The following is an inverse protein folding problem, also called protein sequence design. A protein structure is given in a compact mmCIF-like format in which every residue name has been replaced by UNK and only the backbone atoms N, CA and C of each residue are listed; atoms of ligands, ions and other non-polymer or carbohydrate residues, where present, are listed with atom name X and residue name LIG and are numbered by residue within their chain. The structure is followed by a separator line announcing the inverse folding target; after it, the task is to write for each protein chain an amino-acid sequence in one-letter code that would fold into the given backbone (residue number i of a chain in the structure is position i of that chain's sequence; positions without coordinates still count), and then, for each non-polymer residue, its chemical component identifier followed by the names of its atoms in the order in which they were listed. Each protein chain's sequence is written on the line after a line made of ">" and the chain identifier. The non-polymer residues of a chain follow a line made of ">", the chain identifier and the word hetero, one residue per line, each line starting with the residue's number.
data_IF_989013943633
#
_entry.id   IF_989013943633
#
_cell.length_a   1.000
_cell.length_b   1.000
_cell.length_c   1.000
_cell.angle_alpha   90.00
_cell.angle_beta   90.00
_cell.angle_gamma   90.00
#
_symmetry.space_group_name_H-M   'P 1'
#
loop_
_entity.id
_entity.type
_entity.pdbx_description
1 polymer ?
#
# COMPACT_ATOMS: atom_id res chain seq x y z
N UNK A 1 -4.13 2.01 68.54
CA UNK A 1 -5.22 1.89 69.00
C UNK A 1 -5.86 2.42 67.61
N UNK A 2 -6.60 1.12 66.66
CA UNK A 2 -7.51 0.18 67.08
C UNK A 2 -7.99 -0.36 65.84
N UNK A 3 -7.94 -1.55 65.91
CA UNK A 3 -8.65 -2.23 64.03
C UNK A 3 -9.92 -2.52 65.27
N UNK A 4 -10.57 -3.28 64.73
CA UNK A 4 -11.28 -3.50 63.05
C UNK A 4 -12.58 -4.11 63.05
N UNK A 5 -12.91 -4.90 62.18
CA UNK A 5 -14.28 -5.66 61.64
C UNK A 5 -15.08 -5.16 60.45
N UNK A 6 -15.53 -5.99 59.99
CA UNK A 6 -15.77 -7.47 59.83
C UNK A 6 -16.48 -7.58 57.85
N UNK A 7 -15.77 -8.99 57.55
CA UNK A 7 -16.88 -9.55 57.02
C UNK A 7 -18.57 -9.48 56.58
N UNK A 8 -18.83 -9.81 55.03
CA UNK A 8 -19.64 -10.60 54.50
C UNK A 8 -19.83 -10.96 53.06
N UNK A 9 -19.28 -12.56 53.08
CA UNK A 9 -19.63 -13.48 51.82
C UNK A 9 -21.56 -13.17 51.66
N UNK A 10 -21.66 -13.13 50.50
CA UNK A 10 -22.90 -13.58 50.23
C UNK A 10 -22.80 -14.29 49.03
N UNK A 11 -22.96 -15.40 48.53
CA UNK A 11 -22.98 -16.31 47.20
C UNK A 11 -24.31 -16.20 47.18
N UNK A 12 -25.16 -16.06 45.66
CA UNK A 12 -26.29 -16.87 45.21
C UNK A 12 -26.65 -17.20 43.68
N UNK A 13 -26.06 -18.08 43.31
CA UNK A 13 -26.87 -19.26 42.86
C UNK A 13 -27.47 -18.87 41.17
N UNK A 14 -26.81 -19.58 40.43
CA UNK A 14 -27.67 -19.83 38.67
C UNK A 14 -28.65 -20.39 39.06
N UNK A 15 -29.32 -20.58 37.77
CA UNK A 15 -30.45 -20.91 37.75
C UNK A 15 -30.33 -21.69 36.03
N UNK A 16 -31.44 -22.39 35.16
CA UNK A 16 -30.64 -23.81 34.33
C UNK A 16 -31.06 -23.69 33.03
N UNK A 17 -30.09 -24.44 32.21
CA UNK A 17 -30.44 -23.89 31.03
C UNK A 17 -32.08 -24.27 30.71
N UNK A 18 -32.39 -23.80 29.35
CA UNK A 18 -34.11 -23.76 28.68
C UNK A 18 -33.12 -24.35 27.12
N UNK A 19 -33.63 -25.63 26.88
CA UNK A 19 -33.56 -25.98 25.52
C UNK A 19 -34.70 -25.97 25.05
N UNK A 20 -34.52 -24.86 23.76
CA UNK A 20 -35.78 -24.90 23.10
C UNK A 20 -35.84 -25.37 21.48
N UNK A 21 -35.14 -26.53 20.85
CA UNK A 21 -35.77 -27.08 19.78
C UNK A 21 -36.56 -26.54 19.34
N UNK A 22 -36.89 -25.56 18.09
CA UNK A 22 -37.96 -25.08 17.15
C UNK A 22 -37.33 -25.72 15.52
N UNK A 23 -38.27 -26.41 15.40
CA UNK A 23 -38.40 -27.10 14.11
C UNK A 23 -38.54 -26.35 12.78
N UNK A 24 -37.47 -26.73 12.22
CA UNK A 24 -37.56 -26.22 10.04
C UNK A 24 -38.97 -26.58 9.42
N UNK A 25 -39.91 -25.67 8.47
CA UNK A 25 -40.58 -26.24 7.88
C UNK A 25 -39.59 -25.93 6.81
N UNK A 26 -39.79 -27.42 5.55
CA UNK A 26 -38.97 -27.67 4.72
C UNK A 26 -39.55 -26.88 3.26
N UNK A 27 -38.89 -26.27 2.49
CA UNK A 27 -39.79 -25.46 1.28
C UNK A 27 -39.86 -25.96 -0.47
N UNK A 28 -40.64 -26.52 -0.12
CA UNK A 28 -40.94 -27.22 -1.49
C UNK A 28 -39.88 -26.92 -2.69
N UNK A 29 -39.54 -27.43 -3.69
CA UNK A 29 -38.67 -27.26 -5.10
C UNK A 29 -40.26 -27.22 -5.86
N UNK A 30 -40.34 -25.88 -6.78
CA UNK A 30 -41.38 -25.95 -7.55
C UNK A 30 -41.03 -26.30 -9.16
N UNK A 31 -40.66 -26.85 -9.75
CA UNK A 31 -40.28 -27.31 -10.86
C UNK A 31 -41.40 -26.70 -11.79
N UNK A 32 -40.78 -25.73 -13.44
CA UNK A 32 -41.21 -25.17 -13.89
C UNK A 32 -41.28 -25.88 -14.96
N UNK A 33 -42.08 -26.67 -15.84
CA UNK A 33 -41.66 -26.85 -17.57
C UNK A 33 -41.91 -26.20 -18.37
N UNK A 34 -40.67 -26.22 -19.14
CA UNK A 34 -40.62 -25.76 -20.48
C UNK A 34 -41.44 -26.23 -21.24
N UNK A 35 -41.68 -25.33 -22.55
CA UNK A 35 -42.47 -24.94 -24.10
C UNK A 35 -41.87 -24.56 -24.73
N UNK A 36 -41.15 -24.39 -26.05
CA UNK A 36 -41.07 -23.90 -26.81
C UNK A 36 -41.56 -23.17 -28.32
N UNK A 37 -41.09 -22.33 -28.15
CA UNK A 37 -41.29 -21.54 -29.73
C UNK A 37 -40.32 -20.55 -30.51
N UNK A 38 -40.22 -21.15 -31.78
CA UNK A 38 -39.96 -20.24 -32.89
C UNK A 38 -38.80 -19.50 -33.18
N UNK A 39 -38.12 -20.41 -33.95
CA UNK A 39 -37.08 -20.18 -35.25
C UNK A 39 -37.08 -18.84 -35.63
N UNK A 40 -36.45 -18.04 -35.71
CA UNK A 40 -35.98 -17.15 -36.78
C UNK A 40 -34.14 -17.05 -37.09
N UNK A 41 -34.04 -17.37 -38.12
CA UNK A 41 -32.39 -17.78 -38.93
C UNK A 41 -32.14 -16.01 -38.65
N UNK A 42 -31.06 -15.85 -38.20
CA UNK A 42 -30.22 -14.82 -39.14
C UNK A 42 -28.38 -15.37 -39.29
N UNK A 43 -28.00 -15.50 -40.26
CA UNK A 43 -26.75 -15.90 -41.12
C UNK A 43 -26.23 -14.56 -40.72
N UNK A 44 -25.30 -14.73 -39.59
CA UNK A 44 -24.03 -13.79 -39.73
C UNK A 44 -23.29 -14.55 -38.45
N UNK A 45 -22.52 -15.47 -39.18
CA UNK A 45 -21.69 -16.11 -37.53
C UNK A 45 -20.16 -17.16 -38.48
N UNK A 46 -19.64 -16.41 -39.39
CA UNK A 46 -18.16 -16.94 -39.79
C UNK A 46 -17.57 -16.09 -40.65
N UNK A 47 -16.57 -15.36 -39.30
CA UNK A 47 -15.41 -14.65 -39.60
C UNK A 47 -14.79 -14.35 -37.82
N UNK A 48 -15.41 -14.93 -36.68
CA UNK A 48 -14.07 -14.47 -35.64
C UNK A 48 -14.04 -15.58 -34.94
N UNK A 49 -13.79 -16.87 -35.56
CA UNK A 49 -13.16 -18.00 -35.34
C UNK A 49 -11.79 -18.12 -34.91
N UNK A 50 -10.99 -17.36 -35.70
CA UNK A 50 -9.34 -17.55 -36.11
C UNK A 50 -8.73 -16.67 -35.59
N UNK A 51 -9.28 -15.86 -34.77
CA UNK A 51 -8.31 -14.69 -33.56
C UNK A 51 -8.45 -15.71 -32.57
N UNK A 52 -8.93 -16.02 -31.76
CA UNK A 52 -8.71 -16.63 -30.52
C UNK A 52 -7.84 -17.94 -30.23
N UNK A 53 -7.32 -18.56 -31.38
CA UNK A 53 -6.65 -19.45 -31.10
C UNK A 53 -5.13 -19.24 -31.24
N UNK A 54 -4.65 -17.83 -31.10
CA UNK A 54 -3.36 -17.71 -31.64
C UNK A 54 -3.24 -16.85 -30.10
N UNK A 55 -4.02 -16.61 -29.13
CA UNK A 55 -3.80 -16.06 -27.67
C UNK A 55 -3.43 -17.43 -26.62
N UNK A 56 -3.56 -18.38 -26.63
CA UNK A 56 -3.57 -19.36 -26.12
C UNK A 56 -2.24 -20.36 -25.94
N UNK A 57 -1.59 -19.60 -26.52
CA UNK A 57 -0.47 -20.52 -26.87
C UNK A 57 1.05 -19.81 -25.95
N UNK A 58 0.80 -18.43 -26.07
CA UNK A 58 2.05 -17.72 -24.83
C UNK A 58 1.96 -17.78 -23.69
N UNK A 59 1.21 -18.78 -23.02
CA UNK A 59 1.19 -18.87 -21.02
C UNK A 59 1.71 -20.32 -20.71
N UNK A 60 2.55 -20.70 -21.46
CA UNK A 60 3.85 -21.66 -20.86
C UNK A 60 4.70 -20.90 -20.49
N UNK A 61 4.48 -20.18 -19.10
CA UNK A 61 5.75 -19.85 -18.32
C UNK A 61 6.46 -21.13 -18.26
N UNK A 62 7.30 -21.10 -19.07
CA UNK A 62 8.65 -21.70 -18.98
C UNK A 62 9.11 -21.81 -17.50
N UNK A 63 8.86 -22.80 -16.48
CA UNK A 63 10.04 -22.32 -15.76
C UNK A 63 11.28 -22.47 -16.07
N UNK A 64 12.34 -21.24 -16.06
CA UNK A 64 13.44 -20.87 -16.44
C UNK A 64 14.33 -21.76 -15.45
N UNK A 65 14.53 -23.17 -15.41
CA UNK A 65 15.52 -24.06 -15.24
C UNK A 65 16.83 -23.53 -14.97
N UNK A 66 17.15 -23.42 -13.95
CA UNK A 66 18.66 -22.86 -13.56
C UNK A 66 19.67 -23.34 -15.04
N UNK A 67 20.15 -22.53 -16.30
CA UNK A 67 21.22 -23.41 -16.86
C UNK A 67 21.71 -24.30 -16.72
N UNK A 68 21.80 -25.32 -16.84
CA UNK A 68 22.26 -26.70 -16.39
C UNK A 68 23.53 -26.37 -16.62
N UNK A 69 24.57 -25.61 -17.68
CA UNK A 69 25.41 -25.24 -17.71
C UNK A 69 26.44 -24.73 -16.24
N UNK A 70 25.93 -24.29 -15.20
CA UNK A 70 25.74 -23.59 -14.26
C UNK A 70 26.59 -24.63 -13.29
N UNK A 71 25.63 -25.72 -13.08
CA UNK A 71 26.12 -26.87 -11.88
C UNK A 71 27.20 -27.40 -12.94
N UNK A 72 27.36 -27.80 -13.93
CA UNK A 72 28.18 -28.39 -14.78
C UNK A 72 29.80 -28.05 -14.17
N UNK A 73 29.65 -26.75 -14.36
CA UNK A 73 31.16 -26.19 -14.40
C UNK A 73 31.57 -26.29 -12.91
N UNK A 74 30.65 -25.91 -11.93
CA UNK A 74 30.56 -25.80 -10.45
C UNK A 74 31.49 -27.23 -9.87
N UNK A 75 30.52 -28.57 -11.24
CA UNK A 75 31.51 -29.78 -10.46
C UNK A 75 32.86 -30.03 -10.92
N UNK A 76 33.51 -29.52 -11.43
CA UNK A 76 34.43 -29.52 -12.65
C UNK A 76 35.75 -29.36 -12.50
N UNK A 77 35.59 -28.27 -11.22
CA UNK A 77 36.93 -27.42 -10.48
C UNK A 77 37.14 -28.09 -9.99
N UNK A 78 38.65 -28.80 -9.79
CA UNK A 78 39.24 -29.48 -8.97
C UNK A 78 40.25 -28.48 -8.59
N UNK A 79 40.97 -27.96 -8.87
CA UNK A 79 41.93 -27.10 -8.34
C UNK A 79 42.08 -25.33 -7.48
N UNK A 80 42.71 -25.25 -6.40
CA UNK A 80 42.48 -24.02 -6.21
C UNK A 80 42.35 -22.64 -7.34
N UNK A 81 42.23 -22.40 -8.03
CA UNK A 81 42.34 -21.46 -8.95
C UNK A 81 40.69 -21.68 -9.77
N UNK A 82 40.51 -22.71 -9.90
CA UNK A 82 39.37 -23.06 -10.96
C UNK A 82 38.15 -23.09 -9.83
N UNK A 83 38.50 -23.23 -8.52
CA UNK A 83 37.33 -23.38 -7.16
C UNK A 83 37.37 -21.62 -7.25
N UNK A 84 38.06 -21.22 -7.02
CA UNK A 84 37.77 -19.47 -7.17
C UNK A 84 37.56 -18.93 -8.02
N UNK A 85 37.53 -18.96 -9.30
CA UNK A 85 36.68 -18.79 -10.65
C UNK A 85 35.66 -18.90 -10.70
N UNK A 86 35.01 -20.10 -10.18
CA UNK A 86 33.44 -21.02 -9.96
C UNK A 86 33.04 -20.28 -9.04
N UNK A 87 33.65 -19.72 -7.45
CA UNK A 87 32.88 -19.05 -6.34
C UNK A 87 32.98 -17.19 -7.32
N UNK A 88 33.96 -16.44 -8.02
CA UNK A 88 33.67 -15.69 -8.40
C UNK A 88 32.51 -15.22 -9.25
N UNK A 89 32.64 -16.65 -10.22
CA UNK A 89 30.85 -16.63 -11.23
C UNK A 89 29.62 -17.14 -10.37
N UNK A 90 29.84 -17.68 -9.85
CA UNK A 90 28.40 -17.55 -9.05
C UNK A 90 27.99 -16.27 -7.99
N UNK A 91 29.20 -15.62 -7.52
CA UNK A 91 28.98 -14.75 -6.77
C UNK A 91 28.08 -13.43 -7.98
N UNK A 92 28.96 -13.08 -8.91
CA UNK A 92 28.21 -12.45 -10.05
C UNK A 92 26.96 -12.61 -10.50
N UNK A 93 26.53 -14.42 -10.60
CA UNK A 93 25.24 -14.57 -10.70
C UNK A 93 24.10 -14.12 -9.86
N UNK A 94 24.44 -14.83 -8.55
CA UNK A 94 23.66 -13.95 -7.29
C UNK A 94 23.82 -12.95 -7.34
N UNK A 95 24.40 -11.84 -7.51
CA UNK A 95 24.39 -10.57 -7.51
C UNK A 95 23.61 -9.63 -8.60
N UNK A 96 23.84 -10.18 -9.86
CA UNK A 96 22.12 -9.82 -11.09
C UNK A 96 21.40 -10.45 -10.88
N UNK A 97 21.05 -11.42 -9.90
CA UNK A 97 19.60 -11.83 -9.35
C UNK A 97 18.93 -10.59 -8.29
N UNK A 98 20.18 -10.82 -6.98
CA UNK A 98 19.75 -9.69 -6.20
C UNK A 98 19.70 -8.48 -7.06
N UNK A 99 20.54 -7.71 -7.76
CA UNK A 99 19.79 -6.43 -8.48
C UNK A 99 18.50 -6.75 -9.30
N UNK A 100 18.30 -7.52 -10.21
CA UNK A 100 16.92 -8.05 -10.57
C UNK A 100 15.97 -8.13 -9.30
N UNK A 101 15.86 -8.83 -8.34
CA UNK A 101 14.99 -8.93 -7.07
C UNK A 101 15.03 -7.69 -6.49
N UNK A 102 15.85 -6.57 -6.73
CA UNK A 102 15.45 -5.10 -5.98
C UNK A 102 14.54 -4.33 -6.85
N UNK A 103 14.80 -4.77 -8.12
CA UNK A 103 13.59 -4.24 -9.32
C UNK A 103 11.92 -4.22 -8.72
N UNK A 104 12.25 -5.79 -8.94
CA UNK A 104 11.05 -5.91 -8.31
C UNK A 104 10.13 -5.82 -7.46
N UNK A 105 10.86 -5.77 -6.15
CA UNK A 105 10.81 -5.30 -4.70
C UNK A 105 10.28 -3.92 -4.87
N UNK A 106 11.28 -3.17 -5.38
CA UNK A 106 10.39 -1.44 -5.41
C UNK A 106 9.16 -1.60 -6.17
N UNK A 107 9.02 -1.95 -7.36
CA UNK A 107 8.15 -2.16 -8.79
C UNK A 107 6.85 -2.98 -7.38
N UNK A 108 6.99 -3.61 -6.25
CA UNK A 108 5.71 -3.80 -5.02
C UNK A 108 5.42 -3.02 -4.21
N UNK A 109 6.53 -2.35 -3.92
CA UNK A 109 6.17 -1.79 -3.34
C UNK A 109 5.40 -0.26 -3.52
N UNK A 110 5.88 0.08 -4.63
CA UNK A 110 5.22 1.57 -5.30
C UNK A 110 3.85 0.66 -5.66
N UNK A 111 3.47 -0.33 -5.88
CA UNK A 111 1.96 -1.15 -5.70
C UNK A 111 0.90 -1.00 -4.87
N UNK A 112 1.98 -1.50 -3.13
CA UNK A 112 1.35 -1.17 -2.37
C UNK A 112 1.29 -0.56 -1.85
N UNK A 113 2.07 0.99 -2.40
CA UNK A 113 1.92 2.39 -1.74
C UNK A 113 0.11 2.91 -2.50
N UNK A 114 0.31 2.84 -3.57
CA UNK A 114 -0.65 3.20 -4.62
C UNK A 114 -1.95 2.22 -4.00
N UNK A 115 -1.77 0.99 -3.64
CA UNK A 115 -3.11 0.72 -3.44
C UNK A 115 -3.85 0.78 -1.99
N UNK A 116 -2.53 1.01 -0.92
CA UNK A 116 -2.97 1.81 0.12
C UNK A 116 -3.44 3.48 0.37
N UNK A 117 -3.35 4.19 -1.00
CA UNK A 117 -3.93 5.22 -1.36
C UNK A 117 -5.22 5.33 -1.87
N UNK A 118 -5.52 4.44 -2.43
CA UNK A 118 -6.96 4.23 -3.12
C UNK A 118 -7.79 3.14 -2.14
N UNK A 119 -7.20 2.90 -0.85
CA UNK A 119 -7.86 2.11 -0.13
C UNK A 119 -8.20 3.23 1.23
N UNK A 120 -7.52 4.67 1.06
CA UNK A 120 -7.91 5.55 2.22
C UNK A 120 -8.99 6.10 1.19
N UNK A 121 -8.97 6.63 -0.05
CA UNK A 121 -10.22 7.24 -1.18
C UNK A 121 -11.34 6.59 -1.20
N UNK A 122 -11.05 5.37 -0.96
CA UNK A 122 -12.31 4.99 -0.19
C UNK A 122 -12.78 4.88 0.48
N UNK A 123 -12.17 4.62 1.66
CA UNK A 123 -12.68 5.06 3.28
C UNK A 123 -13.35 6.21 3.45
N UNK A 124 -12.87 7.56 2.35
CA UNK A 124 -13.42 8.46 2.96
C UNK A 124 -14.63 8.55 2.44
N UNK A 125 -14.85 7.94 0.73
CA UNK A 125 -15.84 7.99 -0.10
C UNK A 125 -16.58 7.21 0.49
N UNK A 126 -16.62 6.27 1.42
CA UNK A 126 -17.46 5.31 2.16
C UNK A 126 -18.59 6.56 3.17
N UNK A 127 -17.48 7.21 3.98
CA UNK A 127 -18.02 8.05 5.10
C UNK A 127 -18.78 9.05 4.16
N UNK A 128 -18.45 9.53 3.11
CA UNK A 128 -19.29 10.60 2.60
C UNK A 128 -20.44 10.32 2.02
N UNK A 129 -20.86 8.93 1.80
CA UNK A 129 -21.52 8.30 1.09
C UNK A 129 -22.87 8.39 2.11
N UNK A 130 -22.51 7.72 3.50
CA UNK A 130 -23.13 7.21 4.56
C UNK A 130 -23.66 8.65 4.90
N UNK A 131 -23.36 9.83 5.07
CA UNK A 131 -23.41 10.92 5.63
C UNK A 131 -24.61 11.08 4.44
N UNK A 132 -24.29 11.55 3.22
CA UNK A 132 -25.21 11.64 2.29
C UNK A 132 -26.61 11.13 2.08
N UNK A 133 -26.48 9.87 2.73
CA UNK A 133 -27.57 8.58 2.65
C UNK A 133 -28.27 9.05 4.10
N UNK A 134 -27.71 9.50 4.57
CA UNK A 134 -28.17 9.90 6.05
C UNK A 134 -29.44 11.99 5.41
N UNK A 135 -28.90 12.25 5.08
CA UNK A 135 -28.92 13.71 4.97
C UNK A 135 -30.41 13.37 3.79
N UNK A 136 -30.40 12.43 2.73
CA UNK A 136 -31.10 12.05 1.99
C UNK A 136 -32.79 11.76 2.68
N UNK A 137 -32.29 10.81 3.62
CA UNK A 137 -33.42 10.38 4.28
C UNK A 137 -33.90 11.01 5.11
N UNK A 138 -33.37 12.27 5.94
CA UNK A 138 -33.90 13.63 6.44
C UNK A 138 -34.83 14.26 5.53
N UNK A 139 -34.03 14.46 4.73
CA UNK A 139 -34.99 15.43 3.23
C UNK A 139 -35.98 14.68 2.91
N UNK A 140 -36.05 13.38 2.21
CA UNK A 140 -37.16 12.57 2.10
C UNK A 140 -38.37 12.95 3.54
N UNK A 141 -38.08 13.05 4.15
CA UNK A 141 -39.14 12.81 5.29
C UNK A 141 -39.60 14.54 5.42
N UNK A 142 -38.89 15.47 5.10
CA UNK A 142 -39.27 16.77 5.60
C UNK A 142 -40.31 16.72 4.57
N UNK A 143 -39.72 16.19 2.82
CA UNK A 143 -40.42 16.66 1.85
C UNK A 143 -41.99 15.76 2.11
N UNK A 144 -42.00 14.77 2.79
CA UNK A 144 -43.10 13.70 2.93
C UNK A 144 -44.10 14.30 3.57
N UNK A 145 -43.52 15.07 4.64
CA UNK A 145 -44.26 15.87 5.24
C UNK A 145 -44.98 16.73 5.24
N UNK A 146 -43.95 17.51 4.29
CA UNK A 146 -44.41 18.66 3.44
C UNK A 146 -45.75 18.00 2.62
N UNK A 147 -45.28 17.56 1.75
CA UNK A 147 -46.73 17.32 0.66
C UNK A 147 -47.87 16.84 1.57
N UNK A 148 -47.83 15.65 2.67
CA UNK A 148 -48.93 15.55 3.38
C UNK A 148 -49.11 16.54 3.81
N UNK A 149 -49.01 17.81 4.47
CA UNK A 149 -49.46 19.16 4.90
C UNK A 149 -50.66 19.70 3.66
N UNK A 150 -49.59 19.69 2.44
CA UNK A 150 -50.27 20.06 1.27
C UNK A 150 -51.55 19.33 0.94
N UNK A 151 -51.93 18.20 0.84
CA UNK A 151 -52.72 17.61 0.46
C UNK A 151 -54.18 17.46 1.49
N UNK A 152 -53.65 17.75 3.13
CA UNK A 152 -54.54 17.91 3.80
C UNK A 152 -55.27 19.40 4.09
N UNK A 153 -54.80 20.27 3.11
CA UNK A 153 -55.36 21.55 3.38
C UNK A 153 -56.02 21.63 2.02
N UNK A 154 -55.48 20.96 1.08
CA UNK A 154 -56.90 20.64 0.10
C UNK A 154 -56.41 21.95 -1.13
N UNK A 155 -56.87 21.77 -2.22
CA UNK A 155 -56.93 22.80 -3.39
C UNK A 155 -57.45 24.38 -3.07
N UNK A 156 -58.46 24.24 -2.59
CA UNK A 156 -59.31 25.55 -1.90
C UNK A 156 -59.20 26.38 -0.86
N UNK A 157 -58.52 25.59 0.19
CA UNK A 157 -58.44 26.01 1.72
C UNK A 157 -57.33 27.44 1.88
N UNK A 158 -56.61 27.28 0.86
CA UNK A 158 -55.60 28.69 0.84
C UNK A 158 -56.10 29.90 -0.24
N UNK A 159 -56.91 29.16 -1.50
CA UNK A 159 -57.70 30.22 -2.40
C UNK A 159 -58.73 31.13 -1.67
N UNK A 160 -59.98 30.34 -0.52
CA UNK A 160 -61.08 31.00 0.16
C UNK A 160 -60.25 31.78 1.39
N UNK A 161 -59.06 31.55 2.01
CA UNK A 161 -58.29 32.10 3.10
C UNK A 161 -58.17 33.60 2.09
N UNK A 162 -57.60 33.18 1.26
CA UNK A 162 -56.98 34.49 0.04
C UNK A 162 -58.42 35.43 -0.11
N UNK A 163 -59.24 34.87 -0.59
CA UNK A 163 -60.54 35.89 -1.17
C UNK A 163 -61.58 36.70 -0.32
N UNK A 164 -61.78 35.51 1.04
CA UNK A 164 -62.24 36.08 2.29
C UNK A 164 -61.53 37.06 2.80
N UNK A 165 -60.63 37.55 3.08
CA UNK A 165 -59.65 38.63 3.55
C UNK A 165 -59.94 39.92 3.67
N UNK A 166 -60.88 41.05 4.96
CA UNK A 166 -61.26 41.66 4.54
C UNK A 166 -60.54 43.21 4.56
N UNK A 167 -59.29 43.37 4.25
CA UNK A 167 -58.46 44.48 3.64
C UNK A 167 -57.36 44.30 3.26
N UNK A 168 -56.85 45.22 2.07
CA UNK A 168 -56.00 45.08 1.04
C UNK A 168 -54.06 44.96 1.71
N UNK A 169 -54.28 45.39 3.17
CA UNK A 169 -53.20 45.24 3.91
C UNK A 169 -52.74 44.05 4.71
N UNK A 170 -53.92 43.24 4.70
CA UNK A 170 -54.16 41.85 5.02
C UNK A 170 -53.72 40.76 3.61
N UNK A 171 -54.30 41.25 2.42
CA UNK A 171 -54.10 40.37 0.85
C UNK A 171 -52.41 40.76 0.91
N UNK A 172 -52.03 42.22 0.85
CA UNK A 172 -50.52 41.93 0.69
C UNK A 172 -49.48 41.21 1.59
N UNK A 173 -49.81 40.93 3.09
CA UNK A 173 -49.25 40.20 3.80
C UNK A 173 -49.21 38.68 3.42
N UNK A 174 -50.38 38.44 3.33
CA UNK A 174 -50.93 36.56 2.46
C UNK A 174 -50.20 36.30 1.49
N UNK A 175 -49.84 37.66 0.50
CA UNK A 175 -49.24 37.40 -0.25
C UNK A 175 -47.47 37.08 -0.45
N UNK A 176 -47.05 38.00 0.38
CA UNK A 176 -45.24 37.82 0.86
C UNK A 176 -45.47 36.74 1.62
N UNK A 177 -46.48 36.04 2.99
CA UNK A 177 -46.25 34.44 3.03
C UNK A 177 -46.70 34.01 2.04
N UNK A 178 -46.99 33.55 1.00
CA UNK A 178 -47.30 32.44 -0.16
C UNK A 178 -45.55 32.70 -0.89
N UNK A 179 -44.89 33.61 -1.15
CA UNK A 179 -43.88 33.94 -1.88
C UNK A 179 -43.00 33.31 -0.77
N UNK A 180 -43.18 33.40 0.42
CA UNK A 180 -41.69 33.25 0.97
C UNK A 180 -42.26 31.18 1.16
N UNK A 181 -43.51 30.69 1.37
CA UNK A 181 -43.59 29.15 1.07
C UNK A 181 -42.87 28.61 -0.21
N UNK A 182 -43.07 29.34 -1.12
CA UNK A 182 -42.81 29.02 -2.44
C UNK A 182 -41.50 29.04 -3.01
N UNK A 183 -40.91 29.80 -1.94
CA UNK A 183 -39.61 29.51 -1.77
C UNK A 183 -38.57 28.72 -0.71
N UNK A 184 -39.59 28.58 -0.11
CA UNK A 184 -38.97 27.38 0.75
C UNK A 184 -39.07 26.16 0.19
N UNK A 185 -40.19 25.79 -0.34
CA UNK A 185 -40.49 25.06 -1.57
C UNK A 185 -39.86 24.34 -2.28
N UNK A 186 -39.27 25.58 -3.35
CA UNK A 186 -38.35 25.87 -3.77
C UNK A 186 -36.98 24.75 -3.21
N UNK A 187 -36.92 25.39 -2.44
CA UNK A 187 -35.42 25.10 -1.61
C UNK A 187 -35.01 23.82 -0.96
N UNK A 188 -36.36 23.45 -0.65
CA UNK A 188 -36.68 22.09 -0.15
C UNK A 188 -36.75 20.97 -1.68
N UNK A 189 -36.56 21.21 -2.43
CA UNK A 189 -37.24 20.34 -3.99
C UNK A 189 -35.46 21.12 -4.12
N UNK A 190 -35.17 21.55 -4.90
CA UNK A 190 -33.56 21.33 -4.95
C UNK A 190 -32.50 21.52 -4.06
N UNK A 191 -32.64 20.93 -2.85
CA UNK A 191 -31.67 20.77 -2.31
C UNK A 191 -31.92 19.25 -2.17
N UNK A 192 -33.11 18.54 -2.17
CA UNK A 192 -33.24 16.82 -2.46
C UNK A 192 -32.52 16.66 -3.53
N UNK A 193 -32.46 17.08 -4.89
CA UNK A 193 -32.24 16.99 -5.65
C UNK A 193 -30.82 17.24 -6.06
N UNK A 194 -30.26 17.70 -5.39
CA UNK A 194 -28.83 18.21 -5.34
C UNK A 194 -28.10 17.11 -4.45
N UNK A 195 -28.47 16.74 -3.38
CA UNK A 195 -28.41 15.26 -2.38
C UNK A 195 -28.39 14.27 -3.32
N UNK A 196 -29.37 14.06 -4.23
CA UNK A 196 -29.97 12.74 -4.86
C UNK A 196 -28.69 12.36 -5.72
N UNK A 197 -28.36 13.99 -6.51
CA UNK A 197 -27.57 13.71 -7.53
C UNK A 197 -25.89 13.62 -6.47
N UNK A 198 -25.47 14.22 -5.45
CA UNK A 198 -24.42 14.07 -4.81
C UNK A 198 -24.71 12.19 -4.31
N UNK A 199 -25.24 11.62 -3.75
CA UNK A 199 -25.10 10.25 -3.82
C UNK A 199 -25.02 9.67 -4.79
N UNK A 200 -25.72 9.73 -5.84
CA UNK A 200 -25.15 8.98 -7.33
C UNK A 200 -23.63 9.42 -7.70
N UNK A 201 -23.59 10.43 -7.46
CA UNK A 201 -22.20 10.32 -8.13
C UNK A 201 -20.82 9.99 -7.18
N UNK A 202 -21.18 10.25 -5.92
CA UNK A 202 -20.82 9.17 -4.69
C UNK A 202 -20.34 8.17 -4.85
N UNK A 203 -21.56 7.21 -5.56
CA UNK A 203 -21.95 5.60 -5.40
C UNK A 203 -20.96 5.30 -6.72
N UNK A 204 -20.79 5.86 -8.24
CA UNK A 204 -20.23 5.93 -9.27
C UNK A 204 -18.75 6.26 -9.06
N UNK A 205 -18.64 7.34 -8.28
CA UNK A 205 -16.77 7.10 -7.80
C UNK A 205 -16.55 5.72 -7.10
N UNK A 206 -17.10 5.92 -5.71
CA UNK A 206 -17.27 4.33 -4.98
C UNK A 206 -16.46 3.30 -5.93
N UNK A 207 -17.75 2.67 -7.07
CA UNK A 207 -17.45 2.07 -7.96
C UNK A 207 -16.11 1.78 -8.56
N UNK A 208 -16.16 3.19 -8.85
CA UNK A 208 -14.67 3.24 -9.99
C UNK A 208 -13.07 3.29 -9.29
N UNK A 209 -13.40 3.71 -7.71
CA UNK A 209 -12.54 3.11 -7.35
C UNK A 209 -11.89 2.00 -6.64
N UNK A 210 -13.21 1.33 -5.85
CA UNK A 210 -13.28 -0.15 -6.09
C UNK A 210 -12.72 -1.26 -6.94
N UNK A 211 -12.68 -0.52 -8.32
CA UNK A 211 -12.31 -1.32 -9.59
C UNK A 211 -10.62 -1.49 -9.97
N UNK A 212 -10.34 -0.20 -9.29
CA UNK A 212 -8.98 0.44 -9.30
C UNK A 212 -8.31 -0.39 -8.33
N UNK A 213 -8.69 -0.54 -7.08
CA UNK A 213 -8.15 -0.89 -6.21
C UNK A 213 -8.10 -2.63 -6.83
N UNK A 214 -9.16 -3.45 -7.10
CA UNK A 214 -8.94 -4.91 -7.81
C UNK A 214 -7.82 -4.72 -8.90
N UNK A 215 -7.93 -3.75 -9.92
CA UNK A 215 -6.12 -3.87 -10.30
C UNK A 215 -5.27 -3.48 -9.73
N UNK A 216 -4.93 -2.93 -8.51
CA UNK A 216 -3.26 -2.75 -8.00
C UNK A 216 -3.42 -4.05 -7.38
N UNK A 217 -4.26 -4.36 -6.62
CA UNK A 217 -4.02 -5.38 -5.77
C UNK A 217 -3.73 -6.87 -6.52
N UNK A 218 -4.54 -7.22 -8.04
CA UNK A 218 -4.43 -8.27 -8.76
C UNK A 218 -2.18 -7.94 -8.99
N UNK A 219 -1.59 -6.90 -9.36
CA UNK A 219 -0.69 -6.31 -9.67
C UNK A 219 0.13 -6.47 -8.52
N UNK A 220 0.40 -6.34 -7.09
CA UNK A 220 0.32 -6.54 -5.73
C UNK A 220 0.87 -8.25 -5.54
N UNK A 221 0.23 -8.82 -5.88
CA UNK A 221 0.02 -10.27 -5.75
C UNK A 221 1.18 -10.75 -7.23
N UNK A 222 1.03 -10.46 -8.26
CA UNK A 222 1.45 -10.85 -9.26
C UNK A 222 3.47 -10.47 -9.41
N UNK A 223 3.61 -9.66 -8.56
CA UNK A 223 4.89 -8.65 -8.24
C UNK A 223 5.47 -9.72 -7.13
N UNK A 224 4.88 -9.88 -6.08
CA UNK A 224 5.34 -10.94 -4.83
C UNK A 224 5.21 -12.57 -5.11
N UNK A 225 4.48 -13.07 -6.53
CA UNK A 225 4.74 -14.34 -6.95
C UNK A 225 5.80 -14.15 -7.82
N UNK A 226 6.27 -13.24 -8.22
CA UNK A 226 7.70 -12.79 -9.15
C UNK A 226 8.70 -12.93 -7.84
N UNK A 227 9.13 -11.93 -7.08
CA UNK A 227 9.55 -12.32 -6.01
C UNK A 227 10.18 -13.71 -5.35
N UNK A 228 9.02 -14.27 -5.34
CA UNK A 228 9.00 -15.41 -4.48
C UNK A 228 9.47 -16.74 -5.55
N UNK A 229 9.44 -16.44 -6.85
CA UNK A 229 10.00 -17.37 -8.29
C UNK A 229 11.72 -16.77 -8.35
N UNK A 230 11.87 -15.34 -8.15
CA UNK A 230 13.12 -14.97 -7.83
C UNK A 230 14.15 -15.74 -6.39
N UNK A 231 13.59 -15.35 -5.50
CA UNK A 231 14.23 -15.87 -4.36
C UNK A 231 14.30 -17.63 -4.18
N UNK A 232 13.32 -18.36 -5.21
CA UNK A 232 13.49 -19.97 -4.88
C UNK A 232 14.92 -19.94 -6.20
N UNK A 233 14.61 -19.38 -7.44
CA UNK A 233 15.70 -19.11 -8.72
C UNK A 233 17.50 -19.11 -7.90
N UNK A 234 16.99 -17.77 -6.58
CA UNK A 234 18.90 -17.77 -6.09
C UNK A 234 19.02 -18.95 -5.10
N UNK A 235 18.06 -19.35 -4.01
CA UNK A 235 18.20 -20.29 -3.23
C UNK A 235 18.85 -21.69 -4.36
N UNK A 236 18.04 -22.24 -5.70
CA UNK A 236 18.65 -22.97 -6.48
C UNK A 236 20.24 -22.92 -7.03
N UNK A 237 20.53 -21.92 -7.15
CA UNK A 237 21.76 -21.65 -7.94
C UNK A 237 22.72 -22.00 -6.67
N UNK A 238 22.47 -21.39 -5.39
CA UNK A 238 22.94 -21.87 -4.17
C UNK A 238 23.22 -22.56 -3.20
N UNK A 239 21.96 -23.56 -3.92
CA UNK A 239 22.04 -25.29 -3.58
C UNK A 239 22.82 -26.08 -4.21
N UNK A 240 22.92 -25.86 -5.62
CA UNK A 240 23.25 -26.24 -6.39
C UNK A 240 24.89 -26.21 -6.50
N UNK A 241 25.92 -25.32 -5.84
CA UNK A 241 27.09 -24.70 -4.94
C UNK A 241 27.65 -26.41 -5.16
N UNK A 242 28.70 -26.25 -5.02
CA UNK A 242 30.19 -27.39 -4.34
C UNK A 242 30.04 -26.51 -2.94
N UNK A 243 30.27 -27.84 -2.00
CA UNK A 243 30.80 -27.17 -0.95
C UNK A 243 32.22 -26.75 -0.35
N UNK A 244 32.90 -26.96 -1.71
CA UNK A 244 34.45 -25.92 -1.29
C UNK A 244 33.77 -24.57 -2.07
N UNK A 245 33.14 -24.41 -2.55
CA UNK A 245 33.09 -22.78 -3.52
C UNK A 245 31.62 -22.29 -2.15
N UNK A 246 31.28 -23.12 -1.78
CA UNK A 246 30.27 -22.72 -0.51
C UNK A 246 31.18 -22.29 0.85
N UNK A 247 32.32 -22.73 0.92
CA UNK A 247 32.83 -22.61 2.16
C UNK A 247 33.65 -20.94 1.83
N UNK A 248 34.32 -21.05 0.51
CA UNK A 248 34.77 -19.51 -0.07
C UNK A 248 33.49 -18.83 -0.14
N UNK A 249 32.53 -18.83 -0.38
CA UNK A 249 31.38 -17.88 -0.41
C UNK A 249 31.07 -17.50 1.11
N UNK A 250 31.33 -18.41 2.32
CA UNK A 250 31.17 -17.79 3.44
C UNK A 250 32.08 -17.19 4.33
N UNK A 251 33.19 -17.86 3.66
CA UNK A 251 34.62 -17.38 4.50
C UNK A 251 34.39 -15.38 3.40
N UNK A 252 34.35 -15.20 2.71
CA UNK A 252 34.48 -13.85 1.85
C UNK A 252 32.92 -13.55 3.13
N UNK A 253 32.02 -13.59 2.46
CA UNK A 253 30.79 -13.15 3.61
C UNK A 253 31.26 -12.24 4.71
N UNK A 254 32.07 -13.26 5.74
CA UNK A 254 32.60 -13.03 7.12
C UNK A 254 33.31 -11.60 7.15
N UNK A 255 34.67 -11.75 6.02
CA UNK A 255 35.99 -11.40 5.98
C UNK A 255 34.66 -9.77 5.67
N UNK A 256 33.50 -9.48 4.89
CA UNK A 256 33.19 -8.17 4.39
C UNK A 256 32.32 -7.82 5.83
N UNK A 257 31.70 -8.55 6.49
CA UNK A 257 30.78 -8.12 7.47
C UNK A 257 31.57 -7.65 8.70
N UNK A 258 32.99 -8.24 8.83
CA UNK A 258 33.65 -7.84 10.19
C UNK A 258 34.64 -6.41 9.34
N UNK A 259 34.52 -6.02 7.75
CA UNK A 259 35.21 -4.85 7.50
C UNK A 259 34.23 -3.98 7.52
N UNK A 260 32.98 -4.34 7.50
CA UNK A 260 31.57 -3.62 7.81
C UNK A 260 31.38 -2.87 9.19
N UNK A 261 31.77 -4.30 10.31
CA UNK A 261 31.73 -3.64 11.71
C UNK A 261 32.35 -3.11 11.84
N UNK A 262 33.56 -2.95 11.05
CA UNK A 262 35.40 -1.95 11.65
C UNK A 262 34.79 -0.67 10.95
N UNK A 263 33.93 -0.51 9.64
CA UNK A 263 33.76 0.65 9.32
C UNK A 263 32.26 1.21 10.06
N UNK A 264 31.54 0.18 10.53
CA UNK A 264 30.57 1.18 11.37
C UNK A 264 30.91 1.78 12.70
N UNK A 265 31.68 0.91 13.66
CA UNK A 265 32.33 1.38 14.86
C UNK A 265 33.29 2.08 14.92
N UNK A 266 34.04 2.60 13.70
CA UNK A 266 34.63 3.74 13.44
C UNK A 266 33.64 4.82 12.81
N UNK A 267 32.82 4.57 12.50
CA UNK A 267 31.73 6.03 12.06
C UNK A 267 31.44 6.57 13.53
N UNK A 268 30.69 5.14 14.11
CA UNK A 268 29.88 5.51 15.32
C UNK A 268 31.02 6.90 16.12
N UNK A 269 32.17 6.13 16.11
CA UNK A 269 33.51 6.59 16.97
C UNK A 269 33.80 8.23 16.56
N UNK A 270 33.27 8.35 15.46
CA UNK A 270 33.88 9.76 15.02
C UNK A 270 32.61 10.21 14.72
N UNK A 271 31.52 10.20 14.66
CA UNK A 271 29.93 10.55 15.06
C UNK A 271 29.97 12.09 15.24
N UNK A 272 31.07 12.34 16.23
CA UNK A 272 30.96 13.45 16.82
C UNK A 272 31.69 14.38 16.50
N UNK A 273 32.62 14.03 15.32
CA UNK A 273 33.83 15.22 14.59
C UNK A 273 32.92 15.10 13.30
N UNK A 274 31.77 14.83 13.26
CA UNK A 274 31.13 14.77 11.53
C UNK A 274 30.38 16.36 11.69
N UNK A 275 30.62 16.71 10.50
CA UNK A 275 30.13 18.45 10.20
C UNK A 275 28.88 17.83 9.57
N UNK A 276 27.69 18.47 10.46
CA UNK A 276 26.65 18.82 10.07
C UNK A 276 25.55 19.33 11.08
N UNK A 277 24.34 19.60 10.82
CA UNK A 277 22.91 19.74 11.51
C UNK A 277 22.84 18.82 12.44
N UNK A 278 22.56 19.15 13.86
CA UNK A 278 21.76 17.93 14.92
C UNK A 278 20.87 17.01 14.57
N UNK A 279 20.09 17.20 13.37
CA UNK A 279 18.95 16.59 12.98
C UNK A 279 19.75 15.29 11.82
N UNK A 280 20.88 16.14 10.82
CA UNK A 280 21.92 15.32 9.98
C UNK A 280 22.47 14.31 10.71
N UNK A 281 22.90 14.92 11.78
CA UNK A 281 23.91 13.82 12.80
C UNK A 281 23.15 12.65 13.27
N UNK A 282 21.78 13.52 13.92
CA UNK A 282 20.53 12.06 14.27
C UNK A 282 20.27 11.32 13.15
N UNK A 283 19.89 11.43 12.33
CA UNK A 283 19.69 10.54 10.94
C UNK A 283 20.64 9.35 10.98
N UNK A 284 21.90 9.90 10.67
CA UNK A 284 23.27 9.10 10.79
C UNK A 284 23.26 8.39 11.91
N UNK A 285 23.17 8.78 13.17
CA UNK A 285 23.35 8.08 14.20
C UNK A 285 22.23 6.69 14.13
N UNK A 286 20.73 7.40 14.02
CA UNK A 286 19.82 6.29 14.19
C UNK A 286 20.03 5.40 13.48
N UNK A 287 20.30 5.58 12.10
CA UNK A 287 20.43 4.64 10.86
C UNK A 287 21.07 3.62 11.19
N UNK A 288 23.45 4.11 11.75
CA UNK A 288 23.60 3.12 12.58
C UNK A 288 23.30 2.51 14.15
N UNK A 289 22.38 2.63 14.37
CA UNK A 289 21.66 2.10 15.41
C UNK A 289 21.01 0.82 15.01
N UNK A 290 20.40 0.77 14.03
CA UNK A 290 20.07 -1.05 12.93
C UNK A 290 21.07 -1.80 12.24
N UNK A 291 22.91 -1.35 12.73
CA UNK A 291 23.30 -2.14 12.13
C UNK A 291 23.32 -3.79 12.59
N UNK A 292 23.51 -4.78 11.65
CA UNK A 292 22.87 -6.27 11.87
C UNK A 292 22.15 -6.75 11.63
N UNK A 293 20.98 -5.33 11.78
CA UNK A 293 19.35 -6.31 11.55
C UNK A 293 19.31 -6.29 10.02
N UNK A 294 18.75 -7.72 9.82
CA UNK A 294 18.28 -8.31 8.73
C UNK A 294 17.60 -7.45 7.57
N UNK A 295 18.02 -7.77 6.74
CA UNK A 295 17.33 -7.32 4.87
C UNK A 295 16.19 -7.93 5.06
N UNK A 296 14.81 -7.64 4.89
CA UNK A 296 13.64 -8.07 4.99
C UNK A 296 13.07 -7.35 3.88
N UNK A 297 12.06 -7.93 2.30
CA UNK A 297 11.92 -7.35 1.91
C UNK A 297 10.44 -6.61 2.12
N UNK A 298 10.34 -5.65 1.53
CA UNK A 298 8.69 -4.67 1.95
C UNK A 298 9.19 -4.55 3.73
N UNK A 299 10.27 -4.35 4.41
CA UNK A 299 10.47 -4.29 6.03
C UNK A 299 11.21 -3.09 5.69
N UNK A 300 10.09 -2.29 6.79
CA UNK A 300 10.13 -0.83 7.57
C UNK A 300 10.11 -0.74 9.17
N UNK A 301 10.81 -1.74 9.41
CA UNK A 301 10.98 -2.21 11.06
C UNK A 301 12.04 -2.33 11.68
N UNK A 302 12.31 -2.41 12.90
CA UNK A 302 13.55 -2.78 13.70
C UNK A 302 13.57 -4.38 13.50
N UNK A 303 12.57 -5.09 13.34
CA UNK A 303 12.78 -6.25 12.79
C UNK A 303 12.98 -7.07 11.62
N UNK A 304 13.11 -6.07 10.14
CA UNK A 304 13.37 -6.17 9.27
C UNK A 304 13.40 -5.22 8.35
N UNK A 305 14.71 -4.79 7.44
CA UNK A 305 14.20 -3.45 6.71
C UNK A 305 14.77 -3.60 5.32
N UNK A 306 14.25 -3.41 4.10
CA UNK A 306 15.29 -2.80 3.19
C UNK A 306 15.19 -1.47 2.92
N UNK A 307 16.21 -1.42 1.71
CA UNK A 307 16.87 -0.44 1.08
C UNK A 307 15.97 0.69 1.73
N UNK A 308 14.66 1.44 1.15
CA UNK A 308 13.76 2.21 1.11
C UNK A 308 13.05 2.36 2.44
N UNK A 309 13.22 1.09 2.97
CA UNK A 309 12.44 1.14 4.63
C UNK A 309 12.91 1.39 5.30
N UNK A 310 14.56 1.07 5.90
CA UNK A 310 15.50 1.82 6.26
C UNK A 310 15.22 3.21 6.43
N UNK A 311 14.92 4.01 5.26
CA UNK A 311 14.86 5.52 5.34
C UNK A 311 14.00 5.93 5.68
N UNK A 312 12.63 5.40 4.96
CA UNK A 312 11.33 6.18 5.74
C UNK A 312 11.87 5.52 7.00
N UNK A 313 11.97 4.73 7.80
CA UNK A 313 11.64 4.48 8.92
C UNK A 313 12.74 5.85 9.75
N UNK A 314 13.98 5.72 9.91
CA UNK A 314 14.65 6.80 10.00
C UNK A 314 14.18 8.19 9.97
N UNK A 315 13.67 8.68 8.41
CA UNK A 315 13.56 9.41 8.18
C UNK A 315 12.28 10.55 9.05
N UNK A 316 10.97 9.62 9.31
CA UNK A 316 9.90 9.64 9.71
C UNK A 316 10.16 10.64 11.40
N UNK A 317 11.14 10.04 11.82
CA UNK A 317 11.77 10.28 13.30
C UNK A 317 12.04 12.19 12.79
N UNK A 318 12.42 12.30 12.08
CA UNK A 318 12.75 13.97 11.47
C UNK A 318 12.18 14.63 11.51
N UNK A 319 11.30 14.13 11.31
CA UNK A 319 9.61 14.92 10.71
C UNK A 319 9.20 15.00 8.98
N UNK A 320 9.88 13.89 8.03
CA UNK A 320 10.05 13.89 6.59
C UNK A 320 9.43 12.48 6.93
N UNK A 321 7.77 12.42 5.89
CA UNK A 321 7.07 11.31 5.67
C UNK A 321 7.53 11.08 4.43
N UNK A 322 8.20 9.69 3.95
CA UNK A 322 8.37 9.33 2.74
C UNK A 322 7.57 8.51 2.02
N UNK A 323 7.62 8.23 0.96
CA UNK A 323 7.12 6.83 0.35
C UNK A 323 7.93 5.52 0.37
N UNK A 324 7.69 4.09 1.18
CA UNK A 324 8.37 2.53 1.05
C UNK A 324 8.79 2.44 -0.47
N UNK A 325 9.43 3.46 -1.37
CA UNK A 325 9.62 3.08 -2.62
C UNK A 325 10.87 4.26 -3.12
N UNK A 326 12.38 3.54 -3.29
CA UNK A 326 13.28 4.34 -3.66
C UNK A 326 13.39 5.42 -5.02
N UNK A 327 12.85 5.09 -5.88
CA UNK A 327 12.65 5.94 -6.94
C UNK A 327 11.25 7.30 -6.88
N UNK A 328 10.82 7.16 -5.41
CA UNK A 328 9.63 8.57 -5.21
C UNK A 328 10.62 9.13 -4.36
N UNK A 329 11.42 8.15 -3.36
CA UNK A 329 11.56 9.02 -2.39
C UNK A 329 13.06 10.13 -3.29
N UNK A 330 13.77 9.33 -4.53
CA UNK A 330 14.71 10.24 -5.49
C UNK A 330 13.62 11.36 -5.61
N UNK A 331 12.60 11.62 -6.21
CA UNK A 331 12.26 12.74 -6.31
C UNK A 331 11.35 13.56 -5.90
N UNK A 332 11.67 13.63 -4.50
CA UNK A 332 11.57 14.31 -3.41
C UNK A 332 13.03 14.89 -3.05
N UNK A 333 12.58 16.20 -1.90
CA UNK A 333 14.24 16.93 -1.57
C UNK A 333 14.53 17.52 -2.61
N UNK A 334 15.87 18.50 -2.61
CA UNK A 334 16.48 19.22 -2.66
C UNK A 334 17.69 18.15 -3.68
N UNK A 335 17.60 18.49 -4.69
CA UNK A 335 19.20 17.86 -5.52
C UNK A 335 20.53 18.28 -4.93
N UNK A 336 21.34 17.51 -5.14
CA UNK A 336 22.89 17.81 -4.42
C UNK A 336 23.72 16.78 -5.58
N UNK A 337 24.81 17.57 -5.43
CA UNK A 337 26.02 16.54 -6.12
C UNK A 337 26.65 15.82 -5.67
N UNK A 338 27.04 14.99 -6.11
CA UNK A 338 28.27 13.78 -5.39
C UNK A 338 29.28 14.27 -3.96
N UNK A 339 29.71 15.75 -5.18
CA UNK A 339 31.14 16.44 -4.37
C UNK A 339 29.89 17.21 -2.90
N UNK A 340 29.08 17.34 -2.98
CA UNK A 340 28.28 18.17 -1.87
C UNK A 340 27.63 17.52 -1.10
N UNK A 341 28.06 15.93 -1.27
CA UNK A 341 27.04 15.06 -0.14
C UNK A 341 27.25 15.32 1.35
N UNK A 342 26.34 15.79 2.33
CA UNK A 342 26.23 16.09 3.92
C UNK A 342 26.20 14.88 4.55
N UNK A 343 26.31 14.62 5.72
CA UNK A 343 25.57 13.48 6.28
C UNK A 343 23.84 13.45 6.81
N UNK A 344 23.20 12.70 6.35
CA UNK A 344 21.93 12.24 6.00
C UNK A 344 21.12 12.45 4.96
N UNK A 345 22.23 13.02 3.75
CA UNK A 345 21.97 12.96 2.59
C UNK A 345 21.72 11.14 1.89
N UNK A 346 20.28 10.90 0.95
CA UNK A 346 20.22 9.93 0.28
C UNK A 346 20.89 10.03 -0.75
N UNK A 347 21.76 8.58 -1.33
CA UNK A 347 22.25 8.57 -2.26
C UNK A 347 21.42 7.25 -3.43
N UNK A 348 21.07 7.31 -4.51
CA UNK A 348 20.29 6.50 -4.91
C UNK A 348 21.29 6.04 -6.19
N UNK A 349 21.27 4.59 -6.83
CA UNK A 349 21.66 3.99 -7.82
C UNK A 349 20.09 3.16 -8.66
N UNK A 350 21.28 2.87 -10.07
CA UNK A 350 20.29 2.08 -10.68
C UNK A 350 19.45 2.95 -11.71
N UNK A 351 19.05 2.44 -12.66
CA UNK A 351 18.45 2.96 -14.08
C UNK A 351 17.27 1.72 -14.79
N UNK A 352 16.34 1.50 -14.18
CA UNK A 352 15.77 2.62 -13.18
C UNK A 352 16.25 2.49 -11.76
N UNK A 353 15.45 3.36 -10.70
CA UNK A 353 16.48 3.51 -9.53
C UNK A 353 15.72 2.50 -9.09
N UNK A 354 16.39 1.62 -7.73
CA UNK A 354 16.09 0.26 -7.44
C UNK A 354 17.21 0.38 -5.76
N UNK A 355 17.90 1.17 -5.41
CA UNK A 355 18.70 1.15 -4.37
C UNK A 355 18.85 2.37 -3.77
N UNK A 356 18.66 2.84 -2.29
CA UNK A 356 19.37 4.01 -1.97
C UNK A 356 19.49 3.04 -0.67
N UNK A 357 20.88 4.51 -0.48
CA UNK A 357 21.04 4.23 1.03
C UNK A 357 21.68 6.17 1.49
N UNK A 358 21.75 5.79 2.73
CA UNK A 358 22.23 7.40 3.63
C UNK A 358 23.44 7.52 4.19
N UNK A 359 24.09 8.73 3.45
CA UNK A 359 25.51 9.09 3.48
C UNK A 359 25.48 9.35 4.79
N UNK A 360 26.99 9.05 5.51
CA UNK A 360 27.51 9.39 6.87
C UNK A 360 28.50 10.45 6.14
N UNK A 361 29.37 10.30 6.04
CA UNK A 361 30.76 11.28 5.91
C UNK A 361 31.60 10.75 5.40
N UNK A 362 32.66 11.11 4.73
CA UNK A 362 34.37 10.57 3.97
C UNK A 362 34.00 9.22 3.27
N UNK A 363 33.16 9.43 2.43
CA UNK A 363 32.64 8.03 1.42
C UNK A 363 32.14 7.13 2.07
N UNK A 364 31.64 7.23 3.27
CA UNK A 364 30.79 5.62 4.17
C UNK A 364 29.63 6.07 4.10
N UNK A 365 28.52 4.99 3.69
CA UNK A 365 26.93 5.01 3.82
C UNK A 365 26.82 3.55 4.82
N UNK A 366 25.22 4.12 5.11
CA UNK A 366 24.45 2.98 5.60
C UNK A 366 23.64 2.63 4.92
N UNK A 367 23.56 1.57 4.57
CA UNK A 367 22.47 0.47 3.72
C UNK A 367 22.17 -0.41 4.17
N UNK A 368 20.73 -1.07 3.41
CA UNK A 368 20.20 -2.35 3.92
C UNK A 368 19.86 -2.53 2.55
N UNK A 369 21.08 -3.81 1.83
CA UNK A 369 21.76 -4.59 0.65
C UNK A 369 20.86 -5.15 0.02
N UNK A 370 20.16 -6.32 0.48
CA UNK A 370 19.94 -7.42 0.02
C UNK A 370 19.52 -8.38 0.22
N UNK A 371 18.53 -9.55 -0.04
CA UNK A 371 17.80 -10.43 0.93
C UNK A 371 19.10 -11.73 1.45
N UNK A 372 19.25 -11.73 2.72
CA UNK A 372 20.39 -12.61 2.92
C UNK A 372 21.57 -11.91 3.61
N UNK A 373 21.53 -10.63 3.51
CA UNK A 373 22.13 -9.45 4.36
C UNK A 373 21.77 -8.70 5.37
N UNK A 374 22.36 -7.59 6.05
CA UNK A 374 22.07 -7.38 6.78
C UNK A 374 22.06 -5.67 6.75
N UNK A 375 21.82 -4.73 7.54
CA UNK A 375 22.62 -3.37 7.56
C UNK A 375 23.39 -3.44 8.05
N UNK A 376 23.83 -2.46 7.18
CA UNK A 376 25.50 -2.35 7.22
C UNK A 376 26.16 -0.91 6.66
N UNK A 377 27.57 -0.83 7.29
CA UNK A 377 28.13 0.39 6.60
C UNK A 377 29.14 -0.16 5.22
N UNK A 378 29.02 0.56 4.32
CA UNK A 378 29.99 0.66 3.01
C UNK A 378 30.74 1.49 2.60
N UNK A 379 31.30 0.95 1.68
CA UNK A 379 31.88 2.75 0.81
C UNK A 379 31.23 3.18 -0.32
N UNK A 380 30.74 4.16 -0.37
CA UNK A 380 30.21 4.65 -2.00
C UNK A 380 31.26 4.35 -2.98
N UNK A 381 32.27 4.45 -2.65
CA UNK A 381 33.12 3.81 -4.06
C UNK A 381 33.40 2.41 -4.04
N UNK A 382 32.28 1.75 -3.52
CA UNK A 382 32.24 0.48 -3.72
C UNK A 382 30.68 0.27 -4.90
N UNK A 383 29.99 1.35 -4.89
CA UNK A 383 29.32 1.63 -6.34
C UNK A 383 29.20 1.97 -7.28
N UNK A 384 28.32 1.70 -8.21
CA UNK A 384 28.19 2.00 -9.32
C UNK A 384 28.02 4.12 -9.14
N UNK A 385 28.37 5.05 -10.28
CA UNK A 385 28.10 6.02 -10.22
C UNK A 385 26.45 6.37 -9.79
N UNK A 386 26.16 7.69 -8.91
CA UNK A 386 25.08 7.72 -8.25
C UNK A 386 24.12 8.09 -9.49
N UNK A 387 22.43 7.98 -9.42
CA UNK A 387 22.24 8.14 -10.34
C UNK A 387 21.47 9.73 -10.07
N UNK A 388 20.99 9.55 -8.78
CA UNK A 388 20.77 11.01 -8.01
C UNK A 388 21.38 10.94 -6.53
N UNK A 389 21.60 12.69 -6.04
CA UNK A 389 21.45 12.23 -4.71
C UNK A 389 20.44 13.61 -4.32
N UNK A 390 19.85 13.25 -3.01
CA UNK A 390 18.83 13.94 -2.24
C UNK A 390 19.24 14.62 -1.11
N UNK A 391 18.39 16.15 -0.61
CA UNK A 391 18.98 16.50 0.54
C UNK A 391 17.41 16.81 1.07
N UNK A 392 16.73 16.71 2.21
CA UNK A 392 15.93 16.77 3.03
C UNK A 392 15.65 17.87 4.03
N UNK A 393 15.17 18.45 3.96
CA UNK A 393 14.72 19.26 5.15
C UNK A 393 14.44 18.67 6.75
N UNK A 394 15.52 18.15 7.50
CA UNK A 394 15.45 17.52 8.60
C UNK A 394 14.63 18.39 9.32
N UNK A 395 13.78 17.76 10.87
CA UNK A 395 13.45 18.78 11.70
C UNK A 395 14.11 17.70 13.47
N UNK A 396 14.78 18.19 14.09
CA UNK A 396 14.92 17.59 15.58
C UNK A 396 13.63 16.71 15.58
N UNK A 397 13.55 15.23 16.19
CA UNK A 397 12.37 14.60 17.21
C UNK A 397 12.02 15.67 18.31
#
# INVERSE_FOLDING_TARGET
>A
MGAPHDTQTQDHTRPPAGDNRRKRPAARVATCSATPHTRRRFVFATLLACALAACLAGLSGGRAAASPTVIIATRQATGLAGLQQAADKAQKQVAALDDRLEVVIEDWDQAQSQLGAVDDQLSQIRLQLAQSQTDLAQQQAALGSHLAWMYKLGDYGLLDELLNGGSLTDAAARLELLKRLNQQDRQLRDGFLATVKKVNALQTSFAAKRDQAMVVRQRVDAERMTIADRLAERQAILDGLNSHIKKILVQRARLAAQSSAHLGSAALAHIGTIHGTPAQIGVVRDALRFLGVPYVWGGASPNGFDCSGLVLYVFARYGVSLPHFAAYQAQMGTAVSESQLEPGDLVFFGAPIHHVVIYIANGLIVEAPHTGDVVKVARLSDFEAPTACRRYALRMP
#
